data_IF_585698631705
#
_entry.id   IF_585698631705
#
_cell.length_a   1.000
_cell.length_b   1.000
_cell.length_c   1.000
_cell.angle_alpha   90.00
_cell.angle_beta   90.00
_cell.angle_gamma   90.00
#
_symmetry.space_group_name_H-M   'P 1'
#
loop_
_entity.id
_entity.type
_entity.pdbx_description
1 polymer ?
#
# COMPACT_ATOMS: atom_id res chain seq x y z
N UNK A 1 -62.54 1.36 -60.99
CA UNK A 1 -61.94 3.00 -60.47
C UNK A 1 -61.74 2.65 -58.79
N UNK A 2 -60.65 3.51 -58.61
CA UNK A 2 -59.40 2.88 -57.91
C UNK A 2 -59.58 2.73 -56.68
N UNK A 3 -58.81 2.84 -55.70
CA UNK A 3 -58.00 2.88 -54.27
C UNK A 3 -57.28 2.16 -54.42
N UNK A 4 -56.03 2.93 -54.77
CA UNK A 4 -54.43 2.78 -54.51
C UNK A 4 -54.15 3.29 -53.05
N UNK A 5 -53.87 2.34 -52.28
CA UNK A 5 -53.24 2.98 -51.05
C UNK A 5 -51.70 2.88 -51.41
N UNK A 6 -51.09 3.93 -51.42
CA UNK A 6 -50.28 4.78 -51.31
C UNK A 6 -49.46 4.03 -49.60
N UNK A 7 -48.63 3.13 -49.64
CA UNK A 7 -47.90 2.57 -48.51
C UNK A 7 -46.27 3.62 -48.89
N UNK A 8 -46.81 5.01 -47.96
CA UNK A 8 -45.40 5.66 -48.00
C UNK A 8 -44.25 4.79 -47.09
N UNK A 9 -43.08 4.78 -47.79
CA UNK A 9 -42.07 3.97 -46.91
C UNK A 9 -41.52 5.42 -46.07
N UNK A 10 -41.55 5.18 -44.99
CA UNK A 10 -40.57 6.09 -43.95
C UNK A 10 -39.33 5.40 -43.64
N UNK A 11 -38.36 6.32 -44.73
CA UNK A 11 -36.97 5.93 -44.87
C UNK A 11 -36.75 7.21 -43.51
N UNK A 12 -36.52 6.37 -42.14
CA UNK A 12 -36.07 7.15 -41.15
C UNK A 12 -34.65 7.00 -41.08
N UNK A 13 -34.05 7.82 -41.25
CA UNK A 13 -32.40 7.50 -41.52
C UNK A 13 -31.82 6.89 -39.81
N UNK A 14 -31.59 5.52 -39.98
CA UNK A 14 -30.96 4.94 -39.18
C UNK A 14 -29.69 5.88 -38.30
N UNK A 15 -30.15 6.71 -37.22
CA UNK A 15 -29.18 7.25 -36.49
C UNK A 15 -27.69 5.75 -35.98
N UNK A 16 -26.59 6.24 -37.00
CA UNK A 16 -25.73 6.09 -36.23
C UNK A 16 -25.20 6.30 -34.89
N UNK A 17 -25.29 4.81 -34.40
CA UNK A 17 -24.78 5.63 -32.74
C UNK A 17 -23.05 6.06 -33.08
N UNK A 18 -23.82 6.78 -32.73
CA UNK A 18 -22.72 7.95 -32.28
C UNK A 18 -21.67 7.56 -30.88
N UNK A 19 -20.07 6.85 -31.25
CA UNK A 19 -19.61 6.28 -30.22
C UNK A 19 -19.57 7.03 -29.11
N UNK A 20 -20.14 7.10 -28.34
CA UNK A 20 -20.72 8.05 -27.00
C UNK A 20 -18.70 7.91 -26.53
N UNK A 21 -18.15 8.64 -27.09
CA UNK A 21 -16.55 9.10 -26.23
C UNK A 21 -17.28 9.18 -24.98
N UNK A 22 -16.08 7.78 -24.43
CA UNK A 22 -16.19 7.35 -23.18
C UNK A 22 -15.03 8.36 -22.45
N UNK A 23 -15.96 9.86 -21.90
CA UNK A 23 -15.14 10.87 -21.68
C UNK A 23 -15.04 10.37 -20.45
N UNK A 24 -13.35 9.99 -20.39
CA UNK A 24 -12.26 9.68 -19.23
C UNK A 24 -12.84 10.96 -18.56
N UNK A 25 -13.77 10.88 -17.35
CA UNK A 25 -13.87 11.88 -16.17
C UNK A 25 -12.42 11.43 -15.29
N UNK A 26 -11.60 12.09 -15.69
CA UNK A 26 -10.46 12.59 -15.25
C UNK A 26 -10.70 13.01 -13.75
N UNK A 27 -11.02 12.31 -13.17
CA UNK A 27 -11.25 12.03 -11.53
C UNK A 27 -10.12 13.05 -10.73
N UNK A 28 -10.56 14.00 -9.97
CA UNK A 28 -9.67 15.00 -10.29
C UNK A 28 -8.52 13.76 -8.60
N UNK A 29 -7.26 14.12 -8.41
CA UNK A 29 -7.01 13.15 -7.52
C UNK A 29 -7.02 13.62 -6.05
N UNK A 30 -7.85 14.77 -5.86
CA UNK A 30 -8.05 14.76 -4.52
C UNK A 30 -10.00 14.19 -4.03
N UNK A 31 -10.59 14.06 -5.12
CA UNK A 31 -11.75 13.08 -5.38
C UNK A 31 -11.44 11.84 -4.94
N UNK A 32 -10.28 11.31 -5.12
CA UNK A 32 -9.96 9.80 -4.96
C UNK A 32 -9.48 9.50 -3.37
N UNK A 33 -8.97 10.41 -2.30
CA UNK A 33 -8.84 10.07 -1.26
C UNK A 33 -9.60 9.61 -0.34
N UNK A 34 -10.72 9.21 -0.56
CA UNK A 34 -11.73 8.59 0.10
C UNK A 34 -11.46 7.19 -0.44
N UNK A 35 -10.90 6.73 -0.96
CA UNK A 35 -10.38 5.69 -1.58
C UNK A 35 -8.62 5.23 -1.19
N UNK A 36 -7.94 6.00 -1.66
CA UNK A 36 -6.67 6.13 -1.02
C UNK A 36 -6.11 7.18 0.06
N UNK A 37 -6.95 7.00 1.11
CA UNK A 37 -6.30 7.89 2.15
C UNK A 37 -4.67 8.28 2.29
N UNK A 38 -4.19 9.24 3.20
CA UNK A 38 -3.15 9.40 3.61
C UNK A 38 -2.68 8.86 4.54
N UNK A 39 -1.34 7.98 4.20
CA UNK A 39 -1.00 6.91 5.11
C UNK A 39 -0.39 7.18 6.50
N UNK A 40 -1.30 7.36 7.85
CA UNK A 40 -0.62 7.34 9.05
C UNK A 40 0.08 7.36 9.52
N UNK A 41 1.33 8.21 10.08
CA UNK A 41 2.77 8.60 10.72
C UNK A 41 2.55 7.33 11.82
N UNK A 42 3.42 6.47 12.11
CA UNK A 42 4.07 5.84 12.86
C UNK A 42 4.92 6.00 13.63
N UNK A 43 4.52 6.22 14.99
CA UNK A 43 5.83 6.33 15.91
C UNK A 43 6.56 5.79 16.10
N UNK A 44 7.97 5.69 16.49
CA UNK A 44 8.73 4.94 16.97
C UNK A 44 8.53 4.59 18.51
N UNK A 45 9.13 2.97 18.65
CA UNK A 45 8.79 2.77 20.42
C UNK A 45 9.90 3.38 20.77
N UNK A 46 9.55 3.93 22.44
CA UNK A 46 10.59 4.63 23.20
C UNK A 46 11.74 4.05 23.95
N UNK A 47 11.84 2.89 23.56
CA UNK A 47 13.22 1.96 23.92
C UNK A 47 14.21 2.09 22.48
N UNK A 48 15.46 2.95 22.75
CA UNK A 48 16.36 3.14 21.58
C UNK A 48 15.96 3.60 20.38
N UNK A 49 14.63 4.42 19.96
CA UNK A 49 14.38 4.98 18.70
C UNK A 49 16.04 5.33 17.96
N UNK A 50 15.75 4.77 16.93
CA UNK A 50 16.42 5.31 15.74
C UNK A 50 15.81 6.47 14.71
N UNK A 51 15.32 7.45 15.78
CA UNK A 51 14.26 8.55 14.96
C UNK A 51 14.94 9.79 14.59
N UNK A 52 15.06 10.25 13.53
CA UNK A 52 14.99 11.32 12.93
C UNK A 52 14.98 12.82 13.47
N UNK A 53 14.45 14.19 13.23
CA UNK A 53 14.12 15.42 13.72
C UNK A 53 12.79 15.36 14.03
N UNK A 54 12.40 14.57 13.01
CA UNK A 54 10.74 15.13 12.51
C UNK A 54 9.84 14.08 13.09
N UNK A 55 10.40 12.55 13.43
CA UNK A 55 9.96 11.53 13.50
C UNK A 55 9.05 11.10 14.69
N UNK A 56 7.86 10.89 14.92
CA UNK A 56 7.18 10.58 16.50
C UNK A 56 7.77 9.27 16.97
N UNK A 57 7.84 9.69 18.62
CA UNK A 57 8.40 8.68 19.51
C UNK A 57 7.24 8.86 20.37
N UNK A 58 6.69 7.19 20.86
CA UNK A 58 5.84 7.50 21.52
C UNK A 58 6.56 7.08 22.79
N UNK A 59 5.35 7.85 23.72
CA UNK A 59 5.61 7.66 25.45
C UNK A 59 5.44 6.09 25.63
N UNK A 60 6.29 5.97 26.93
CA UNK A 60 6.19 4.39 27.78
C UNK A 60 5.00 3.78 27.62
N UNK A 61 4.07 5.04 28.43
CA UNK A 61 2.42 4.79 28.61
C UNK A 61 1.84 4.37 26.88
N UNK A 62 1.61 5.07 26.33
CA UNK A 62 1.40 4.63 24.94
C UNK A 62 1.93 3.29 24.48
N UNK A 63 2.60 2.97 24.22
CA UNK A 63 3.29 1.61 24.00
C UNK A 63 3.37 0.60 24.42
N UNK A 64 2.57 0.88 25.98
CA UNK A 64 2.42 -0.19 27.08
C UNK A 64 1.55 -1.35 26.40
N UNK A 65 0.44 -0.75 25.77
CA UNK A 65 -0.18 -1.65 24.92
C UNK A 65 0.65 -2.54 24.03
N UNK A 66 1.58 -2.69 23.75
CA UNK A 66 2.22 -3.84 22.96
C UNK A 66 2.51 -5.08 23.77
N UNK A 67 2.51 -4.94 25.24
CA UNK A 67 2.75 -5.61 26.22
C UNK A 67 1.48 -6.47 26.55
N UNK A 68 1.16 -7.47 26.33
CA UNK A 68 -0.06 -8.42 26.21
C UNK A 68 -1.16 -7.93 25.25
N UNK A 69 -0.77 -7.56 24.05
CA UNK A 69 -1.58 -7.25 22.73
C UNK A 69 -2.28 -8.50 22.16
N UNK A 70 -3.11 -9.48 22.55
CA UNK A 70 -3.47 -10.86 22.26
C UNK A 70 -3.57 -10.79 20.63
N UNK A 71 -3.70 -9.58 19.71
CA UNK A 71 -3.69 -9.65 17.76
C UNK A 71 -2.02 -8.78 17.75
N UNK A 72 -1.11 -9.27 18.43
CA UNK A 72 0.06 -8.05 17.79
C UNK A 72 0.68 -9.15 16.77
N UNK A 73 1.06 -8.39 15.52
CA UNK A 73 1.35 -8.33 14.18
C UNK A 73 2.96 -8.10 14.60
N UNK A 74 4.20 -8.55 14.07
CA UNK A 74 5.26 -8.13 14.23
C UNK A 74 5.68 -8.25 12.68
N UNK A 75 6.15 -7.57 11.84
CA UNK A 75 6.80 -7.86 10.54
C UNK A 75 8.00 -6.94 10.25
N UNK A 76 8.62 -7.07 9.16
CA UNK A 76 9.83 -6.70 8.86
C UNK A 76 9.29 -5.31 8.20
N UNK A 77 10.27 -4.04 9.05
CA UNK A 77 9.87 -2.47 8.37
C UNK A 77 10.83 -2.60 6.67
N UNK A 78 10.06 -2.51 5.72
CA UNK A 78 11.06 -2.38 4.30
C UNK A 78 11.27 -1.17 4.25
N UNK A 79 12.30 -1.02 3.14
CA UNK A 79 12.84 0.19 2.81
C UNK A 79 12.83 0.51 1.72
N UNK A 80 11.26 0.84 1.76
CA UNK A 80 11.65 1.37 0.20
C UNK A 80 10.44 2.64 -0.01
N UNK A 81 9.53 2.81 -0.82
CA UNK A 81 8.40 3.78 -1.08
C UNK A 81 7.35 3.30 -0.63
N UNK A 82 6.40 3.94 0.30
CA UNK A 82 4.95 4.09 1.21
C UNK A 82 4.19 4.00 -0.32
N UNK A 83 3.40 3.04 -0.85
CA UNK A 83 2.19 2.97 -1.65
C UNK A 83 0.96 2.62 -1.56
N UNK A 84 -0.13 3.24 -1.65
CA UNK A 84 -1.44 2.52 -1.89
C UNK A 84 -1.67 2.56 -3.17
N UNK A 85 -2.20 1.91 -3.43
CA UNK A 85 -2.68 1.19 -4.74
C UNK A 85 -4.39 0.91 -4.61
N UNK A 86 -5.06 0.90 -5.19
CA UNK A 86 -6.19 0.62 -5.39
C UNK A 86 -6.75 0.54 -7.34
N UNK A 87 -8.22 -0.33 -7.59
CA UNK A 87 -8.77 0.03 -8.70
C UNK A 87 -9.86 0.64 -8.49
N UNK A 88 -10.88 1.16 -9.32
CA UNK A 88 -12.19 1.81 -9.30
C UNK A 88 -12.49 2.19 -10.65
N UNK A 89 -13.54 1.72 -10.47
CA UNK A 89 -14.06 1.37 -12.50
C UNK A 89 -13.36 1.42 -13.31
N UNK A 90 -12.29 0.39 -13.13
CA UNK A 90 -11.50 0.12 -13.79
C UNK A 90 -10.24 0.79 -13.97
N UNK A 91 -9.88 2.13 -13.16
CA UNK A 91 -9.01 2.53 -13.26
C UNK A 91 -8.00 2.25 -12.47
N UNK A 92 -6.89 2.09 -12.65
CA UNK A 92 -5.93 2.59 -11.33
C UNK A 92 -5.70 3.54 -10.65
N UNK A 93 -6.11 3.49 -9.43
CA UNK A 93 -5.37 5.31 -8.00
C UNK A 93 -4.40 4.64 -7.49
N UNK A 94 -3.16 5.34 -7.68
CA UNK A 94 -2.18 5.20 -7.36
C UNK A 94 -1.98 6.36 -5.89
N UNK A 95 -1.54 6.55 -4.93
CA UNK A 95 -0.87 7.30 -4.04
C UNK A 95 0.41 6.91 -3.56
N UNK A 96 0.94 8.14 -3.27
CA UNK A 96 2.13 7.83 -1.99
C UNK A 96 2.09 8.50 -0.37
N UNK A 97 2.55 8.38 0.38
CA UNK A 97 2.17 9.00 1.60
C UNK A 97 1.26 10.65 1.48
N UNK A 98 1.80 11.23 0.74
CA UNK A 98 1.42 12.64 0.30
C UNK A 98 0.68 13.29 0.04
N UNK A 99 0.82 12.40 -1.54
CA UNK A 99 0.06 12.65 -3.01
C UNK A 99 -0.65 11.31 -4.08
N UNK A 100 -1.71 11.75 -3.85
CA UNK A 100 -2.33 10.80 -5.15
C UNK A 100 -1.30 11.20 -6.69
N UNK A 101 -1.03 9.77 -6.90
CA UNK A 101 -0.26 10.17 -8.66
C UNK A 101 -1.14 10.20 -9.44
N UNK A 102 -0.87 11.28 -10.77
CA UNK A 102 -1.20 11.24 -11.83
C UNK A 102 -0.85 10.62 -12.56
N UNK A 103 -1.03 9.58 -13.49
CA UNK A 103 -1.12 8.79 -14.74
C UNK A 103 0.08 9.84 -15.93
N UNK A 104 1.07 9.20 -15.92
CA UNK A 104 2.20 10.24 -17.11
C UNK A 104 3.13 11.25 -16.30
N UNK A 105 2.83 10.86 -14.75
CA UNK A 105 3.81 11.83 -13.82
C UNK A 105 5.29 11.57 -14.53
N UNK A 106 5.97 12.72 -14.80
CA UNK A 106 7.44 12.52 -15.23
C UNK A 106 7.49 13.55 -14.02
N UNK A 107 9.36 13.15 -13.03
CA UNK A 107 9.83 14.62 -12.48
C UNK A 107 10.91 13.57 -12.36
N UNK A 108 11.88 15.06 -12.78
CA UNK A 108 13.57 14.81 -13.20
C UNK A 108 13.96 13.67 -11.91
N UNK A 109 13.32 14.15 -10.13
CA UNK A 109 14.21 13.49 -9.21
C UNK A 109 14.28 11.81 -8.97
N UNK A 110 15.07 11.23 -8.98
CA UNK A 110 15.07 9.60 -8.42
C UNK A 110 13.94 9.35 -7.97
N UNK A 111 13.64 9.88 -6.49
CA UNK A 111 12.21 9.33 -5.46
C UNK A 111 11.39 9.60 -6.20
N UNK A 112 11.15 10.38 -7.26
CA UNK A 112 9.99 10.17 -8.18
C UNK A 112 9.91 9.66 -9.46
N UNK A 113 10.95 9.36 -9.79
CA UNK A 113 11.19 8.22 -11.02
C UNK A 113 10.96 6.96 -11.04
N UNK A 114 10.86 6.79 -9.52
CA UNK A 114 10.45 4.77 -8.87
C UNK A 114 9.17 4.70 -9.39
N UNK A 115 8.37 5.80 -9.50
CA UNK A 115 7.08 5.45 -9.79
C UNK A 115 6.14 5.35 -10.99
N UNK A 116 6.95 5.86 -12.15
CA UNK A 116 7.05 5.32 -13.42
C UNK A 116 6.06 3.80 -13.97
N UNK A 117 6.61 3.16 -13.07
CA UNK A 117 5.94 1.54 -13.57
C UNK A 117 4.82 1.40 -13.15
N UNK A 118 4.58 2.16 -11.93
CA UNK A 118 2.89 1.60 -11.01
C UNK A 118 2.08 1.28 -11.89
N UNK A 119 1.43 1.84 -12.80
CA UNK A 119 0.29 1.31 -13.56
C UNK A 119 0.79 0.40 -14.78
N UNK A 120 1.61 0.28 -15.25
CA UNK A 120 2.22 -0.97 -15.76
C UNK A 120 2.21 -2.64 -14.97
N UNK A 121 2.87 -2.28 -14.09
CA UNK A 121 2.82 -3.19 -12.18
C UNK A 121 1.21 -3.66 -12.19
N UNK A 122 0.41 -2.22 -11.81
CA UNK A 122 -0.69 -2.94 -11.77
C UNK A 122 -2.14 -3.29 -12.90
N UNK A 123 -1.61 -3.02 -13.75
CA UNK A 123 -2.29 -3.89 -14.96
C UNK A 123 -2.11 -5.58 -14.80
N UNK A 124 -0.77 -5.63 -15.10
CA UNK A 124 0.08 -6.88 -15.08
C UNK A 124 -1.00 -7.61 -13.99
N UNK A 125 -0.99 -7.09 -12.97
CA UNK A 125 -1.21 -8.21 -11.38
C UNK A 125 -2.86 -7.57 -11.55
N UNK A 126 -3.60 -7.21 -12.25
CA UNK A 126 -5.04 -6.92 -12.31
C UNK A 126 -5.94 -7.52 -11.29
N UNK A 127 -5.76 -9.20 -11.49
CA UNK A 127 -6.32 -10.17 -11.26
C UNK A 127 -6.73 -10.13 -9.75
N UNK A 128 -4.97 -9.77 -9.08
CA UNK A 128 -5.25 -9.48 -7.29
C UNK A 128 -6.22 -8.86 -6.63
N UNK A 129 -6.04 -7.48 -7.94
CA UNK A 129 -7.05 -6.51 -7.09
C UNK A 129 -8.51 -6.56 -7.13
N UNK A 130 -8.80 -7.43 -8.54
CA UNK A 130 -10.33 -8.06 -8.92
C UNK A 130 -10.36 -8.94 -7.79
N UNK A 131 -9.62 -9.84 -7.39
CA UNK A 131 -10.16 -10.99 -6.48
C UNK A 131 -10.16 -10.18 -4.90
N UNK A 132 -9.53 -9.07 -4.69
CA UNK A 132 -9.56 -8.25 -3.16
C UNK A 132 -11.02 -7.51 -3.27
N UNK A 133 -11.57 -6.77 -4.75
CA UNK A 133 -12.64 -6.29 -4.37
C UNK A 133 -14.20 -6.99 -4.23
N UNK A 134 -13.92 -8.33 -4.70
CA UNK A 134 -14.95 -9.36 -4.90
C UNK A 134 -14.93 -9.93 -3.60
N UNK A 135 -13.52 -10.63 -2.87
CA UNK A 135 -13.62 -11.01 -1.31
C UNK A 135 -14.06 -10.15 -0.52
N UNK A 136 -13.75 -9.26 -0.89
CA UNK A 136 -14.34 -8.19 0.49
C UNK A 136 -15.76 -7.57 0.44
N UNK A 137 -16.31 -7.33 -1.30
CA UNK A 137 -17.54 -6.94 -1.46
C UNK A 137 -17.84 -5.70 -1.82
N UNK A 138 -16.59 -4.88 -1.93
CA UNK A 138 -16.97 -3.45 -2.11
C UNK A 138 -15.43 -2.82 -2.17
N UNK A 139 -15.27 -1.23 -2.71
CA UNK A 139 -13.68 -0.95 -2.83
C UNK A 139 -13.15 -1.08 -1.43
N UNK A 140 -12.14 -1.38 -1.88
CA UNK A 140 -11.09 -1.63 -0.79
C UNK A 140 -9.60 -0.72 -1.30
N UNK A 141 -9.17 -0.37 -1.17
CA UNK A 141 -6.82 -0.05 -0.96
C UNK A 141 -6.12 -0.79 -0.11
N UNK A 142 -4.84 -1.32 -1.21
CA UNK A 142 -3.94 -1.97 -0.90
C UNK A 142 -2.80 -1.41 -0.31
N UNK A 143 -2.00 -0.84 1.11
CA UNK A 143 -1.12 -0.18 1.49
C UNK A 143 0.24 -0.82 1.23
N UNK A 144 1.98 -0.76 0.78
CA UNK A 144 2.38 -1.30 0.93
C UNK A 144 3.87 -0.85 0.35
N UNK A 145 4.67 -1.28 1.05
CA UNK A 145 6.46 -0.85 0.27
C UNK A 145 6.37 -1.10 -1.56
N UNK A 146 6.80 -0.25 -1.77
CA UNK A 146 7.05 0.01 -3.85
C UNK A 146 8.87 -0.22 -3.38
N UNK A 147 9.16 -1.45 -3.72
CA UNK A 147 10.71 -1.84 -4.28
C UNK A 147 11.64 -1.60 -5.01
N UNK A 148 11.35 -0.87 -5.76
CA UNK A 148 11.75 -0.55 -7.00
C UNK A 148 13.24 0.37 -6.48
N UNK A 149 13.88 0.86 -5.98
CA UNK A 149 14.59 1.76 -5.92
C UNK A 149 15.67 1.24 -4.66
N UNK A 150 16.41 0.42 -4.14
CA UNK A 150 17.05 0.52 -3.02
C UNK A 150 17.41 1.75 -1.80
N UNK A 151 17.02 1.94 -1.17
CA UNK A 151 17.29 2.73 -0.44
C UNK A 151 17.62 3.23 0.37
N UNK A 152 18.45 1.91 1.11
CA UNK A 152 19.29 1.79 2.12
C UNK A 152 19.82 0.24 2.46
N UNK A 153 18.68 -0.85 2.31
CA UNK A 153 18.56 -1.86 1.87
C UNK A 153 19.17 -2.25 0.65
N UNK A 154 19.64 -3.18 0.47
CA UNK A 154 19.60 -4.06 -0.93
C UNK A 154 19.17 -5.34 -0.84
N UNK A 155 17.66 -5.16 -1.88
CA UNK A 155 17.00 -6.43 -1.86
C UNK A 155 17.39 -7.08 -2.94
N UNK A 156 17.47 -8.31 -2.83
CA UNK A 156 17.42 -9.69 -3.96
C UNK A 156 16.38 -9.06 -5.26
N UNK A 157 16.74 -9.67 -6.31
CA UNK A 157 16.18 -9.51 -7.90
C UNK A 157 14.96 -10.01 -7.82
N UNK A 158 14.91 -11.18 -7.19
CA UNK A 158 13.61 -12.03 -6.96
C UNK A 158 12.68 -11.46 -5.97
N UNK A 159 12.93 -10.47 -5.44
CA UNK A 159 11.97 -9.73 -4.34
C UNK A 159 11.02 -8.82 -4.89
N UNK A 160 9.72 -9.27 -4.49
CA UNK A 160 8.74 -8.52 -5.49
C UNK A 160 8.52 -7.08 -5.21
N UNK A 161 8.38 -6.46 -6.21
CA UNK A 161 8.69 -4.86 -6.83
C UNK A 161 7.69 -3.87 -5.79
N UNK A 162 6.28 -4.62 -4.43
CA UNK A 162 5.37 -4.56 -4.18
C UNK A 162 5.00 -5.45 -3.06
N UNK A 163 5.12 -4.98 -1.68
CA UNK A 163 5.02 -5.76 -0.60
C UNK A 163 4.00 -5.26 0.15
N UNK A 164 2.95 -5.76 0.52
CA UNK A 164 1.56 -5.03 0.63
C UNK A 164 1.97 -5.24 2.23
N UNK A 165 1.62 -4.43 2.95
CA UNK A 165 1.43 -4.76 4.53
C UNK A 165 -0.26 -4.08 5.24
N UNK A 166 -0.81 -3.60 4.45
CA UNK A 166 -2.18 -2.84 5.06
C UNK A 166 -3.36 -3.02 4.06
N UNK A 167 -4.40 -3.39 3.96
CA UNK A 167 -5.53 -2.92 3.38
C UNK A 167 -6.33 -2.07 4.31
N UNK A 168 -6.83 -0.76 3.37
CA UNK A 168 -7.95 0.12 3.94
C UNK A 168 -9.16 -0.68 3.33
N UNK A 169 -10.72 -0.42 4.23
CA UNK A 169 -11.85 -0.80 3.92
C UNK A 169 -12.50 0.81 3.84
N UNK A 170 -13.12 0.83 2.38
CA UNK A 170 -13.65 2.64 2.62
C UNK A 170 -15.26 2.35 2.98
N UNK A 171 -16.07 1.59 2.96
CA UNK A 171 -16.93 1.20 4.37
C UNK A 171 -16.64 1.35 5.73
N UNK A 172 -16.15 0.66 5.89
CA UNK A 172 -15.52 0.96 7.87
C UNK A 172 -14.45 2.19 8.10
N UNK A 173 -14.22 2.51 7.28
CA UNK A 173 -13.22 3.94 7.13
C UNK A 173 -11.76 3.40 7.74
N UNK A 174 -11.50 2.14 8.32
CA UNK A 174 -10.23 2.42 8.55
C UNK A 174 -9.83 0.73 8.06
N UNK A 175 -7.91 1.15 8.75
CA UNK A 175 -7.68 -0.07 7.76
C UNK A 175 -7.92 -1.67 8.66
N UNK A 176 -8.19 -2.71 8.10
CA UNK A 176 -8.60 -3.62 8.50
C UNK A 176 -7.84 -4.42 9.02
N UNK A 177 -8.10 -5.27 10.46
CA UNK A 177 -7.56 -5.88 11.52
C UNK A 177 -5.92 -6.04 10.76
N UNK A 178 -4.80 -6.69 11.26
CA UNK A 178 -3.78 -7.36 10.36
C UNK A 178 -3.60 -8.61 10.01
N UNK A 179 -4.39 -9.03 10.52
CA UNK A 179 -4.74 -10.89 10.64
C UNK A 179 -5.64 -11.05 9.49
N UNK A 180 -6.31 -10.13 9.38
CA UNK A 180 -7.44 -10.24 8.40
C UNK A 180 -7.23 -9.42 6.96
N UNK A 181 -6.19 -8.55 7.06
CA UNK A 181 -5.72 -8.23 5.81
C UNK A 181 -4.28 -8.94 5.06
N UNK A 182 -3.86 -9.51 6.26
CA UNK A 182 -3.07 -10.53 5.78
C UNK A 182 -3.49 -11.93 4.94
N UNK A 183 -4.47 -12.38 5.50
CA UNK A 183 -5.36 -13.58 4.94
C UNK A 183 -5.99 -13.05 3.56
N UNK A 184 -6.17 -12.02 3.14
CA UNK A 184 -7.18 -11.56 2.12
C UNK A 184 -5.75 -11.08 1.16
N UNK A 185 -4.81 -10.32 1.41
CA UNK A 185 -3.59 -10.05 0.66
C UNK A 185 -3.22 -11.63 -0.08
N UNK A 186 -2.65 -13.17 0.93
CA UNK A 186 -2.16 -13.88 0.26
C UNK A 186 -3.09 -14.97 -0.37
N UNK A 187 -4.51 -14.59 0.03
CA UNK A 187 -5.45 -15.39 -1.04
C UNK A 187 -5.87 -14.27 -2.40
N UNK A 188 -5.67 -13.02 -2.22
CA UNK A 188 -5.61 -12.77 -3.44
C UNK A 188 -3.89 -12.83 -4.43
N UNK A 189 -3.12 -13.56 -3.73
CA UNK A 189 -1.88 -14.17 -4.47
C UNK A 189 -0.41 -12.76 -4.74
N UNK A 190 -1.30 -12.05 -3.03
CA UNK A 190 0.28 -11.05 -3.09
C UNK A 190 1.32 -11.97 -2.01
N UNK A 191 2.79 -11.33 -2.38
CA UNK A 191 3.84 -11.75 -1.86
C UNK A 191 3.77 -10.62 -0.46
N UNK A 192 3.31 -11.45 1.08
CA UNK A 192 3.14 -10.66 2.15
C UNK A 192 4.28 -10.91 2.88
N UNK A 193 5.08 -9.75 3.69
CA UNK A 193 6.31 -9.85 4.43
C UNK A 193 5.63 -11.21 5.23
N UNK A 194 6.81 -12.23 5.94
CA UNK A 194 6.15 -13.45 6.98
C UNK A 194 5.95 -12.32 8.06
N UNK A 195 5.48 -12.61 9.17
CA UNK A 195 5.51 -12.27 10.63
C UNK A 195 6.57 -12.99 11.08
N UNK A 196 7.51 -12.00 12.01
CA UNK A 196 8.66 -12.90 12.68
C UNK A 196 8.44 -13.19 13.96
N UNK A 197 9.08 -14.61 15.00
CA UNK A 197 8.52 -15.11 15.38
C UNK A 197 8.40 -14.73 16.47
N UNK A 198 7.64 -14.26 16.95
CA UNK A 198 7.43 -13.62 18.24
C UNK A 198 5.97 -13.40 18.43
N UNK A 199 5.48 -14.39 18.93
CA UNK A 199 3.98 -14.37 19.74
C UNK A 199 3.70 -13.31 21.00
N UNK A 200 4.36 -12.97 22.01
CA UNK A 200 3.93 -12.37 23.25
C UNK A 200 5.25 -11.32 23.23
N UNK A 201 5.22 -9.80 23.23
CA UNK A 201 6.24 -9.02 23.64
C UNK A 201 6.48 -9.01 25.56
N UNK A 202 7.31 -9.71 26.29
CA UNK A 202 7.80 -9.22 27.16
C UNK A 202 8.43 -8.44 27.74
N UNK A 203 9.46 -7.89 26.59
CA UNK A 203 10.59 -6.55 27.14
C UNK A 203 10.78 -6.22 25.73
N UNK A 204 11.55 -5.22 25.27
CA UNK A 204 11.84 -4.72 24.75
C UNK A 204 13.49 -4.99 23.53
N UNK A 205 13.97 -5.23 24.30
CA UNK A 205 15.18 -6.22 23.93
C UNK A 205 14.90 -7.11 22.87
N UNK A 206 13.77 -8.20 22.97
CA UNK A 206 13.13 -8.71 22.17
C UNK A 206 13.24 -8.15 20.42
N UNK A 207 12.27 -6.86 20.73
CA UNK A 207 12.12 -6.38 19.60
C UNK A 207 13.29 -5.96 19.18
N UNK A 208 14.39 -5.10 19.63
CA UNK A 208 15.60 -4.93 19.56
C UNK A 208 16.25 -5.65 18.85
N UNK A 209 16.26 -7.12 19.12
CA UNK A 209 17.28 -8.41 18.60
C UNK A 209 16.73 -8.37 17.19
N UNK A 210 15.50 -8.47 17.09
CA UNK A 210 14.54 -8.50 15.58
C UNK A 210 14.87 -7.50 15.16
N UNK A 211 14.39 -6.39 15.26
CA UNK A 211 14.95 -5.05 14.49
C UNK A 211 16.32 -5.18 13.55
N UNK A 212 17.20 -5.84 14.18
CA UNK A 212 18.91 -6.04 14.36
C UNK A 212 19.11 -7.41 13.12
N UNK A 213 17.65 -7.86 12.37
CA UNK A 213 18.01 -9.44 12.39
C UNK A 213 18.30 -9.71 10.66
N UNK A 214 18.74 -10.58 10.11
CA UNK A 214 18.90 -10.75 9.09
C UNK A 214 17.26 -10.88 7.84
N UNK A 215 17.42 -10.76 6.75
CA UNK A 215 15.63 -11.00 5.69
C UNK A 215 16.62 -12.08 5.08
N UNK A 216 15.14 -12.56 4.61
CA UNK A 216 15.08 -13.34 3.56
C UNK A 216 15.08 -13.06 2.17
N UNK A 217 15.10 -11.38 2.10
CA UNK A 217 15.05 -10.23 0.80
C UNK A 217 16.15 -9.84 0.70
N UNK A 218 16.95 -9.92 1.24
CA UNK A 218 18.87 -9.57 1.27
C UNK A 218 19.57 -10.97 2.00
N UNK A 219 20.91 -10.67 0.78
CA UNK A 219 21.88 -11.52 1.33
C UNK A 219 22.93 -10.17 1.79
N UNK A 220 22.99 -9.54 2.17
CA UNK A 220 23.88 -8.08 2.17
C UNK A 220 23.46 -7.17 3.30
N UNK A 221 22.45 -7.35 3.71
CA UNK A 221 21.49 -6.73 4.76
C UNK A 221 21.11 -7.02 5.60
N UNK A 222 21.06 -6.48 6.77
CA UNK A 222 19.95 -6.50 7.81
C UNK A 222 18.41 -6.18 6.91
N UNK A 223 17.65 -6.52 8.06
CA UNK A 223 16.11 -5.71 7.76
C UNK A 223 16.14 -4.32 8.51
N UNK A 224 15.59 -2.94 7.78
CA UNK A 224 15.61 -1.77 8.53
C UNK A 224 15.43 -1.80 9.78
N UNK A 225 14.18 -2.65 10.19
CA UNK A 225 13.66 -2.76 11.60
C UNK A 225 12.78 -3.79 11.83
N UNK A 226 11.54 -3.33 12.45
CA UNK A 226 9.97 -4.11 12.28
C UNK A 226 8.99 -2.73 12.72
N UNK A 227 8.15 -3.30 12.20
CA UNK A 227 6.81 -2.65 12.24
C UNK A 227 5.68 -3.66 13.11
N UNK A 228 5.01 -2.90 14.40
CA UNK A 228 4.06 -3.57 14.93
C UNK A 228 2.94 -2.70 15.19
N UNK A 229 1.44 -4.23 14.51
CA UNK A 229 0.38 -3.28 14.88
C UNK A 229 -0.33 -4.21 15.55
N UNK A 230 -1.16 -3.42 15.92
CA UNK A 230 -2.31 -4.41 16.86
C UNK A 230 -3.51 -3.47 16.30
N UNK A 231 -4.75 -5.16 15.99
CA UNK A 231 -5.92 -5.17 15.87
C UNK A 231 -6.99 -5.91 17.01
N UNK A 232 -8.06 -5.40 16.33
CA UNK A 232 -9.10 -5.60 17.92
C UNK A 232 -10.20 -6.42 17.37
N UNK A 233 -9.64 -7.17 16.24
CA UNK A 233 -10.50 -8.57 15.39
C UNK A 233 -11.23 -7.92 13.92
N UNK A 234 -11.18 -6.36 13.63
CA UNK A 234 -12.26 -5.59 12.60
C UNK A 234 -11.55 -5.03 12.38
N UNK A 235 -10.27 -3.88 12.78
CA UNK A 235 -9.07 -2.88 12.92
C UNK A 235 -8.25 -3.00 13.30
N UNK A 236 -7.13 -1.91 12.39
CA UNK A 236 -6.03 -1.40 13.38
C UNK A 236 -6.57 -0.58 14.39
N UNK A 237 -5.86 -0.63 15.67
CA UNK A 237 -5.98 0.10 16.60
C UNK A 237 -4.49 0.70 16.96
N UNK A 238 -4.12 -0.06 16.80
CA UNK A 238 -2.10 0.46 17.28
C UNK A 238 -1.31 0.76 16.00
N UNK A 239 0.26 1.07 15.90
CA UNK A 239 1.23 1.41 15.19
C UNK A 239 2.10 1.50 15.79
N UNK A 240 3.27 0.69 16.29
CA UNK A 240 4.74 1.04 16.42
C UNK A 240 5.72 0.78 15.45
N UNK A 241 6.75 1.39 15.14
CA UNK A 241 8.09 1.06 14.49
C UNK A 241 9.29 0.77 15.54
N UNK A 242 10.20 0.28 14.87
CA UNK A 242 11.86 0.23 15.62
C UNK A 242 12.39 0.17 14.31
N UNK A 243 13.39 1.25 14.22
CA UNK A 243 14.24 1.30 13.24
C UNK A 243 15.74 0.43 14.08
N UNK A 244 16.39 -0.19 13.14
CA UNK A 244 17.75 -0.66 13.86
C UNK A 244 18.55 0.54 14.26
N UNK A 245 19.55 0.44 15.24
CA UNK A 245 20.33 1.49 15.58
C UNK A 245 21.38 1.72 14.27
N UNK A 246 22.23 1.35 13.45
CA UNK A 246 23.37 1.32 12.44
C UNK A 246 22.48 1.80 11.47
N UNK A 247 21.23 2.04 10.92
CA UNK A 247 20.52 2.07 9.62
C UNK A 247 20.11 3.71 9.74
N UNK A 248 21.02 3.75 8.80
CA UNK A 248 21.17 4.82 8.38
C UNK A 248 20.67 5.75 6.95
N UNK A 249 19.65 6.03 6.53
CA UNK A 249 18.36 6.96 5.81
C UNK A 249 19.04 7.17 4.53
N UNK A 250 18.10 6.58 3.32
CA UNK A 250 18.77 6.98 2.11
C UNK A 250 20.69 6.97 1.61
N UNK A 251 21.20 6.26 2.25
CA UNK A 251 22.38 6.02 2.12
C UNK A 251 22.81 5.49 0.24
N UNK A 252 21.85 5.25 -0.10
CA UNK A 252 21.93 4.90 -1.39
C UNK A 252 21.30 6.09 -2.46
N UNK A 253 20.73 7.22 -2.37
CA UNK A 253 20.11 7.99 -2.73
C UNK A 253 21.12 8.95 -3.24
N UNK A 254 21.71 9.27 -4.10
CA UNK A 254 22.46 10.50 -4.51
C UNK A 254 21.91 11.55 -4.67
N UNK A 255 22.48 12.90 -4.09
CA UNK A 255 21.59 14.12 -3.49
C UNK A 255 23.21 14.36 -5.12
N UNK A 256 22.68 14.51 -6.39
CA UNK A 256 23.14 15.45 -6.91
C UNK A 256 23.10 16.49 -6.53
N UNK A 257 23.25 17.10 -6.28
CA UNK A 257 23.98 19.12 -6.32
C UNK A 257 23.98 19.97 -7.64
#
# INVERSE_FOLDING_TARGET
MPVSLDIRRTDAPIATMSTRQRTQHTTHPRELRWLVPAYPRIAHLPYQPNAARDDLIASEAEAAVVFGAARLTVTEKFDGACLALARHNGVVVAATKHHVLRKGYQKATQAKQQFVDVWRWCDEHRRRFEYLERAHGGPISVFGEWLRTPHTVRYLAATPRFVPFEVYDTTLRAFLDPLLAEDLLRAAGFAVADRLPIERVTNWEDLALLARGATPWSALDAREGVILKIGDGEKITHRFKMVRPDFVRGQFFQVRG
#
